data_IF_448367657824
#
_entry.id   IF_448367657824
#
_cell.length_a   1.000
_cell.length_b   1.000
_cell.length_c   1.000
_cell.angle_alpha   90.00
_cell.angle_beta   90.00
_cell.angle_gamma   90.00
#
_symmetry.space_group_name_H-M   'P 1'
#
loop_
_entity.id
_entity.type
_entity.pdbx_description
1 polymer ?
#
# COMPACT_ATOMS: atom_id res chain seq x y z
N UNK A 1 38.13 -36.47 21.28
CA UNK A 1 37.26 -36.13 21.91
C UNK A 1 36.81 -34.42 22.14
N UNK A 2 38.34 -34.12 21.82
CA UNK A 2 37.83 -32.42 22.10
C UNK A 2 37.40 -32.04 20.90
N UNK A 3 37.51 -32.57 19.71
CA UNK A 3 37.01 -31.90 18.76
C UNK A 3 35.43 -31.30 18.25
N UNK A 4 34.98 -32.79 19.35
CA UNK A 4 33.24 -32.84 18.95
C UNK A 4 32.49 -31.67 19.94
N UNK A 5 33.03 -31.38 21.01
CA UNK A 5 32.47 -30.57 21.76
C UNK A 5 32.63 -29.32 21.45
N UNK A 6 33.79 -28.77 20.46
CA UNK A 6 33.90 -27.65 20.27
C UNK A 6 32.99 -27.25 18.81
N UNK A 7 32.56 -27.95 17.97
CA UNK A 7 31.96 -28.18 16.44
C UNK A 7 30.32 -28.20 17.15
N UNK A 8 29.91 -28.64 18.43
CA UNK A 8 28.45 -28.64 19.09
C UNK A 8 28.10 -27.22 19.64
N UNK A 9 28.99 -26.58 20.33
CA UNK A 9 29.04 -24.97 20.97
C UNK A 9 29.13 -24.18 20.02
N UNK A 10 29.81 -24.36 18.36
CA UNK A 10 29.35 -23.45 17.34
C UNK A 10 28.49 -23.16 16.67
N UNK A 11 27.81 -24.76 16.73
CA UNK A 11 26.49 -24.85 16.05
C UNK A 11 25.71 -23.96 16.96
N UNK A 12 25.64 -24.39 18.31
CA UNK A 12 25.04 -23.75 19.45
C UNK A 12 24.82 -22.34 19.45
N UNK A 13 26.03 -21.59 19.42
CA UNK A 13 25.51 -20.07 19.02
C UNK A 13 25.09 -19.74 17.90
N UNK A 14 25.56 -20.49 16.84
CA UNK A 14 24.67 -20.02 15.30
C UNK A 14 23.22 -20.14 15.65
N UNK A 15 22.87 -20.90 16.12
CA UNK A 15 21.35 -21.16 16.23
C UNK A 15 20.54 -19.99 17.33
N UNK A 16 21.28 -19.90 17.97
CA UNK A 16 20.97 -18.94 19.25
C UNK A 16 21.06 -17.74 18.48
N UNK A 17 22.53 -17.33 17.75
CA UNK A 17 22.58 -15.88 17.15
C UNK A 17 22.14 -15.74 16.29
N UNK A 18 20.98 -17.16 15.04
CA UNK A 18 20.28 -16.70 13.77
C UNK A 18 18.91 -16.16 14.62
N UNK A 19 18.27 -16.86 16.27
CA UNK A 19 17.17 -16.94 16.50
C UNK A 19 17.12 -15.14 16.85
N UNK A 20 18.53 -14.63 17.54
CA UNK A 20 18.08 -13.27 18.11
C UNK A 20 18.56 -12.40 17.24
N UNK A 21 18.82 -12.57 16.02
CA UNK A 21 18.88 -11.70 14.00
C UNK A 21 17.14 -11.75 13.95
N UNK A 22 16.69 -12.95 14.06
CA UNK A 22 15.44 -13.09 13.27
C UNK A 22 14.12 -12.37 14.57
N UNK A 23 14.45 -12.56 15.85
CA UNK A 23 13.55 -11.48 16.40
C UNK A 23 14.05 -10.11 16.49
N UNK A 24 15.09 -9.12 16.27
CA UNK A 24 15.49 -8.08 15.80
C UNK A 24 14.63 -7.93 14.93
N UNK A 25 14.79 -8.23 13.62
CA UNK A 25 14.17 -8.03 12.35
C UNK A 25 12.51 -8.07 12.41
N UNK A 26 12.29 -9.01 13.48
CA UNK A 26 10.40 -9.20 13.53
C UNK A 26 9.74 -7.98 14.50
N UNK A 27 11.27 -7.20 15.12
CA UNK A 27 10.83 -6.28 16.23
C UNK A 27 10.82 -5.13 14.85
N UNK A 28 11.81 -5.00 14.63
CA UNK A 28 11.83 -3.95 13.32
C UNK A 28 11.04 -3.96 12.49
N UNK A 29 10.54 -4.94 11.82
CA UNK A 29 9.28 -4.65 11.10
C UNK A 29 7.86 -4.24 11.72
N UNK A 30 7.73 -4.79 13.23
CA UNK A 30 6.47 -4.32 13.54
C UNK A 30 6.85 -3.09 13.88
N UNK A 31 7.54 -2.55 14.19
CA UNK A 31 7.87 -1.30 14.75
C UNK A 31 7.53 -0.51 13.26
N UNK A 32 7.87 -0.61 12.18
CA UNK A 32 7.97 -0.14 10.88
C UNK A 32 6.72 -0.01 10.87
N UNK A 33 5.57 -1.07 10.71
CA UNK A 33 4.39 -1.22 9.94
C UNK A 33 3.27 -0.90 11.56
N UNK A 34 3.62 -0.40 12.59
CA UNK A 34 2.74 0.43 13.45
C UNK A 34 2.95 2.03 13.06
N UNK A 35 4.49 2.38 12.29
CA UNK A 35 3.98 3.82 12.11
C UNK A 35 3.40 3.99 10.23
N UNK A 36 3.54 2.86 9.62
CA UNK A 36 3.29 3.14 7.95
C UNK A 36 2.00 2.62 8.60
N UNK A 37 1.11 2.93 9.24
CA UNK A 37 -0.34 3.30 10.05
C UNK A 37 -0.98 4.25 9.17
N UNK A 38 -0.20 5.62 9.09
CA UNK A 38 -0.13 6.55 8.62
C UNK A 38 0.18 7.26 7.23
N UNK A 39 0.84 5.89 6.69
CA UNK A 39 1.07 6.61 5.00
C UNK A 39 0.57 5.87 4.18
N UNK A 40 0.66 5.68 2.97
CA UNK A 40 -0.05 4.72 2.04
C UNK A 40 0.94 4.61 1.31
N UNK A 41 2.10 3.72 0.27
CA UNK A 41 2.90 3.34 -0.17
C UNK A 41 2.05 3.48 -1.66
N UNK A 42 2.96 3.89 -2.98
CA UNK A 42 2.63 3.89 -4.16
C UNK A 42 1.85 2.43 -4.71
N UNK A 43 2.10 2.07 -5.62
CA UNK A 43 1.51 1.16 -6.38
C UNK A 43 2.90 -0.12 -6.70
N UNK A 44 2.11 -1.27 -6.21
CA UNK A 44 3.50 -2.81 -6.30
C UNK A 44 4.47 -2.00 -5.28
N UNK A 45 4.46 -1.53 -4.70
CA UNK A 45 5.83 -1.23 -3.24
C UNK A 45 5.53 -2.78 -2.66
N UNK A 46 7.26 -2.51 -2.17
CA UNK A 46 7.66 -3.93 -1.38
C UNK A 46 7.08 -3.59 0.16
N UNK A 47 6.97 -4.74 0.74
CA UNK A 47 6.78 -4.56 2.17
C UNK A 47 7.48 -3.38 2.93
N UNK A 48 6.68 -3.31 3.97
CA UNK A 48 7.20 -1.75 4.45
C UNK A 48 8.83 -1.73 4.69
N UNK A 49 9.59 -2.43 4.98
CA UNK A 49 10.70 -2.97 5.88
C UNK A 49 12.01 -2.85 4.77
N UNK A 50 11.62 -4.54 3.62
CA UNK A 50 12.18 -3.86 1.99
C UNK A 50 11.84 -2.81 1.50
N UNK A 51 11.03 -2.35 1.33
CA UNK A 51 10.64 -0.83 0.41
C UNK A 51 11.53 0.31 1.37
N UNK A 52 11.76 0.34 2.53
CA UNK A 52 12.48 1.53 3.24
C UNK A 52 14.00 0.78 3.01
N UNK A 53 14.51 0.14 2.56
CA UNK A 53 16.16 -1.12 2.40
C UNK A 53 16.06 -0.30 0.89
N UNK A 54 15.05 -0.79 0.20
CA UNK A 54 15.20 -1.11 -1.25
C UNK A 54 15.49 0.73 -1.66
N UNK A 55 14.46 1.82 -1.37
CA UNK A 55 14.09 2.96 -1.65
C UNK A 55 15.41 4.00 -1.54
N UNK A 56 15.88 4.31 -2.79
CA UNK A 56 16.41 5.12 -3.06
C UNK A 56 16.80 6.52 -2.60
N UNK A 57 15.56 7.21 -2.42
CA UNK A 57 15.06 8.46 -2.26
C UNK A 57 15.40 9.15 -3.31
N UNK A 58 15.28 8.54 -4.90
CA UNK A 58 15.71 9.33 -5.94
C UNK A 58 14.55 10.10 -6.62
N UNK A 59 13.15 10.26 -6.14
CA UNK A 59 11.99 11.03 -6.50
C UNK A 59 11.31 10.69 -7.77
N UNK A 60 12.00 9.79 -8.29
CA UNK A 60 11.92 9.69 -10.10
C UNK A 60 10.24 9.25 -9.99
N UNK A 61 10.05 8.40 -9.38
CA UNK A 61 8.30 7.23 -9.17
C UNK A 61 7.56 9.02 -9.08
N UNK A 62 7.99 10.05 -8.50
CA UNK A 62 6.95 10.89 -8.47
C UNK A 62 6.68 11.90 -9.56
N UNK A 63 8.41 11.60 -10.13
CA UNK A 63 8.54 13.05 -11.46
C UNK A 63 7.54 11.98 -12.47
N UNK A 64 7.63 10.65 -12.42
CA UNK A 64 7.14 10.21 -13.47
C UNK A 64 5.56 9.86 -13.58
N UNK A 65 5.07 10.46 -11.95
CA UNK A 65 3.69 10.22 -12.22
C UNK A 65 2.84 11.44 -12.57
N UNK A 66 1.95 11.00 -13.59
CA UNK A 66 1.25 11.85 -14.49
C UNK A 66 0.67 12.82 -13.91
N UNK A 67 -0.03 12.55 -12.41
CA UNK A 67 -1.13 12.59 -11.73
C UNK A 67 -0.70 13.59 -10.53
N UNK A 68 1.09 13.21 -10.27
CA UNK A 68 1.40 14.31 -9.46
C UNK A 68 0.63 13.74 -7.52
N UNK A 69 0.61 12.95 -6.95
CA UNK A 69 0.42 11.77 -6.31
C UNK A 69 1.21 11.33 -5.81
N UNK A 70 2.22 11.01 -5.96
CA UNK A 70 3.28 10.79 -4.83
C UNK A 70 4.23 11.74 -4.72
N UNK A 71 4.81 11.80 -3.57
CA UNK A 71 5.01 12.67 -2.69
C UNK A 71 6.29 12.14 -1.72
N UNK A 72 7.38 12.85 -1.63
CA UNK A 72 8.69 12.53 -0.76
C UNK A 72 7.69 12.45 1.09
N UNK A 73 7.86 11.54 2.01
CA UNK A 73 7.49 11.55 3.16
C UNK A 73 8.30 12.58 3.62
N UNK A 74 7.31 13.33 5.07
CA UNK A 74 8.14 14.72 5.33
C UNK A 74 9.33 14.27 6.72
N UNK A 75 10.46 14.32 7.25
CA UNK A 75 10.95 14.26 8.43
C UNK A 75 10.77 14.08 9.43
N UNK A 76 9.20 14.92 9.84
CA UNK A 76 8.44 14.22 10.82
C UNK A 76 7.93 12.97 11.31
N UNK A 77 8.06 12.19 10.16
CA UNK A 77 7.24 11.02 10.48
C UNK A 77 8.34 10.22 10.63
N UNK A 78 9.89 10.78 11.38
CA UNK A 78 11.18 9.54 11.49
C UNK A 78 11.97 9.99 9.93
N UNK A 79 13.36 9.78 10.77
CA UNK A 79 14.52 9.84 9.91
C UNK A 79 14.64 8.49 8.46
N UNK A 80 14.46 7.46 9.31
CA UNK A 80 14.56 6.57 8.54
C UNK A 80 13.67 6.03 7.23
N UNK A 81 12.26 6.70 7.09
CA UNK A 81 11.29 7.01 6.55
C UNK A 81 11.16 8.05 5.61
N UNK A 82 11.98 9.23 6.38
CA UNK A 82 12.32 10.55 5.75
C UNK A 82 12.13 10.56 4.33
N UNK A 83 11.78 11.06 3.07
CA UNK A 83 11.99 11.54 1.77
C UNK A 83 11.62 9.99 0.95
N UNK A 84 10.93 8.78 1.55
CA UNK A 84 10.68 7.80 0.79
C UNK A 84 9.24 8.47 0.35
N UNK A 85 9.46 7.84 -0.93
CA UNK A 85 7.68 7.35 -1.58
C UNK A 85 6.33 7.14 -0.81
N UNK A 86 5.52 8.42 -1.12
CA UNK A 86 4.00 8.08 -0.39
C UNK A 86 3.08 8.29 -1.28
N UNK A 87 1.79 8.04 -1.09
CA UNK A 87 1.04 8.69 -2.18
C UNK A 87 -0.29 9.03 -1.67
N UNK A 88 -0.40 10.47 -2.39
CA UNK A 88 -1.86 11.53 -1.68
C UNK A 88 -3.07 10.58 -2.05
N UNK A 89 -3.42 9.53 -0.82
CA UNK A 89 -5.03 9.27 -1.56
C UNK A 89 -6.10 10.54 -1.18
N UNK A 90 -5.54 11.34 -0.41
CA UNK A 90 -6.86 12.29 0.10
C UNK A 90 -6.96 13.17 -0.58
N UNK A 91 -6.36 13.65 -1.47
CA UNK A 91 -6.32 14.93 -2.67
C UNK A 91 -6.29 14.27 -4.01
N UNK A 92 -5.66 13.72 -4.56
CA UNK A 92 -5.72 12.87 -5.50
C UNK A 92 -5.55 11.88 -6.26
N UNK A 93 -5.24 10.89 -5.35
CA UNK A 93 -5.38 9.07 -5.59
C UNK A 93 -4.90 8.71 -6.45
N UNK A 94 -4.73 7.58 -6.22
CA UNK A 94 -3.64 6.90 -7.59
C UNK A 94 -4.82 6.25 -8.81
N UNK A 95 -4.45 7.07 -10.26
CA UNK A 95 -5.19 6.53 -11.36
C UNK A 95 -4.90 5.49 -11.51
N UNK A 96 -3.80 4.35 -11.15
CA UNK A 96 -3.89 3.07 -11.78
C UNK A 96 -3.42 3.15 -13.40
N UNK A 97 -2.57 3.69 -13.50
CA UNK A 97 -2.21 3.94 -15.25
C UNK A 97 -1.56 2.20 -15.57
N UNK A 98 -2.14 2.59 -17.05
CA UNK A 98 -2.02 1.62 -17.84
C UNK A 98 -0.72 0.86 -17.76
N UNK A 99 0.55 1.79 -17.99
CA UNK A 99 1.96 1.39 -18.55
C UNK A 99 2.33 1.31 -17.16
N UNK A 100 1.96 1.96 -15.60
CA UNK A 100 2.35 2.20 -14.58
C UNK A 100 3.84 2.58 -14.53
N UNK A 101 3.96 4.09 -14.91
CA UNK A 101 5.25 5.02 -14.94
C UNK A 101 6.04 4.93 -13.65
N UNK A 102 5.34 5.23 -12.89
CA UNK A 102 5.99 5.55 -11.32
C UNK A 102 6.82 3.91 -11.23
N UNK A 103 6.52 2.74 -11.66
CA UNK A 103 6.79 1.03 -10.76
C UNK A 103 8.14 1.43 -12.31
N UNK A 104 7.80 1.61 -13.35
CA UNK A 104 9.09 1.65 -14.85
C UNK A 104 10.25 2.47 -14.54
N UNK A 105 9.93 4.04 -13.74
CA UNK A 105 11.34 4.42 -13.28
C UNK A 105 11.67 4.05 -11.94
N UNK A 106 11.28 3.09 -11.28
CA UNK A 106 11.81 2.63 -10.34
C UNK A 106 13.14 1.77 -10.26
N UNK A 107 14.44 2.12 -10.28
CA UNK A 107 15.54 1.51 -11.10
C UNK A 107 16.05 0.48 -9.67
N UNK A 108 15.52 1.06 -8.38
CA UNK A 108 15.78 0.47 -7.05
C UNK A 108 14.93 -0.81 -7.01
N UNK A 109 14.17 -1.02 -7.75
CA UNK A 109 12.88 -2.05 -7.61
C UNK A 109 12.52 -2.37 -6.14
N UNK A 110 12.15 -0.85 -5.38
CA UNK A 110 11.29 -0.70 -4.50
C UNK A 110 9.73 -0.71 -4.64
N UNK A 111 9.31 -0.21 -6.17
CA UNK A 111 8.26 -0.79 -6.55
C UNK A 111 8.32 -1.62 -7.86
N UNK A 112 7.95 -2.62 -7.58
CA UNK A 112 7.87 -4.01 -8.41
C UNK A 112 6.80 -4.72 -8.84
N UNK A 113 5.92 -4.78 -9.80
CA UNK A 113 5.17 -5.54 -10.53
C UNK A 113 5.63 -7.09 -10.44
N UNK A 114 4.72 -8.24 -9.46
CA UNK A 114 4.99 -9.58 -9.63
C UNK A 114 5.02 -9.78 -11.35
N UNK A 115 6.29 -10.58 -11.15
CA UNK A 115 5.69 -11.44 -12.87
C UNK A 115 5.20 -12.52 -12.19
N UNK A 116 4.20 -12.60 -13.30
CA UNK A 116 3.59 -14.16 -13.22
C UNK A 116 4.28 -14.98 -13.72
N UNK A 117 4.82 -16.08 -13.07
CA UNK A 117 5.46 -17.13 -13.57
C UNK A 117 4.80 -18.49 -14.82
N UNK A 118 3.63 -18.14 -14.32
CA UNK A 118 2.86 -18.92 -15.11
C UNK A 118 2.09 -18.04 -16.02
N UNK A 119 2.75 -18.14 -17.42
CA UNK A 119 2.03 -17.73 -18.48
C UNK A 119 0.64 -18.98 -18.73
N UNK A 120 -0.13 -18.90 -17.74
CA UNK A 120 -1.24 -19.70 -18.24
C UNK A 120 -2.44 -18.82 -19.05
N UNK A 121 -2.58 -19.70 -20.60
CA UNK A 121 -2.81 -19.17 -21.67
C UNK A 121 -4.26 -19.08 -21.42
N UNK A 122 -4.87 -18.02 -21.25
CA UNK A 122 -6.51 -18.39 -21.23
C UNK A 122 -7.22 -16.78 -20.33
N UNK A 123 -6.38 -16.38 -18.81
CA UNK A 123 -7.29 -15.07 -18.31
C UNK A 123 -6.29 -14.23 -17.66
N UNK A 124 -6.16 -12.97 -18.98
CA UNK A 124 -5.26 -11.60 -18.84
C UNK A 124 -6.32 -10.99 -17.66
N UNK A 125 -6.16 -11.36 -16.09
CA UNK A 125 -7.13 -11.23 -15.45
C UNK A 125 -5.97 -10.01 -14.69
N UNK A 126 -6.05 -8.29 -15.08
CA UNK A 126 -5.52 -7.66 -14.34
C UNK A 126 -5.09 -7.51 -12.95
N UNK A 127 -3.76 -7.85 -12.95
CA UNK A 127 -3.53 -8.06 -11.29
C UNK A 127 -3.13 -7.00 -10.71
N UNK A 128 -4.09 -6.19 -9.46
CA UNK A 128 -4.01 -4.83 -9.30
C UNK A 128 -3.75 -4.51 -7.99
N UNK A 129 -2.57 -4.00 -7.94
CA UNK A 129 -1.66 -3.52 -6.67
C UNK A 129 -2.93 -2.94 -4.92
N UNK A 130 -2.24 -3.87 -4.18
CA UNK A 130 -3.13 -3.85 -3.01
C UNK A 130 -2.58 -3.02 -2.12
N UNK A 131 -2.77 -1.27 -1.85
CA UNK A 131 -1.94 -0.15 -1.49
C UNK A 131 -2.34 0.03 0.04
N UNK A 132 -3.86 0.08 0.13
CA UNK A 132 -4.22 0.29 1.17
C UNK A 132 -6.25 -0.02 0.96
N UNK A 133 -6.65 0.15 2.38
CA UNK A 133 -8.14 -0.28 2.70
C UNK A 133 -9.25 0.62 2.42
N UNK A 134 -10.15 0.58 1.47
CA UNK A 134 -11.42 2.22 1.82
C UNK A 134 -12.70 1.09 1.69
N UNK A 135 -13.14 2.15 2.99
CA UNK A 135 -14.36 2.17 3.25
C UNK A 135 -15.52 2.89 3.38
N UNK A 136 -16.86 2.83 3.25
CA UNK A 136 -17.63 3.66 3.18
C UNK A 136 -18.52 4.02 4.70
N UNK A 137 -18.22 5.22 5.61
CA UNK A 137 -18.60 6.01 7.21
C UNK A 137 -19.97 6.19 6.34
N UNK A 138 -21.04 5.32 6.95
CA UNK A 138 -22.40 5.48 6.87
C UNK A 138 -23.11 6.46 7.40
N UNK A 139 -22.58 6.59 8.55
CA UNK A 139 -22.98 8.03 9.23
C UNK A 139 -22.18 9.50 8.61
N UNK A 140 -21.40 9.22 7.68
CA UNK A 140 -21.07 10.39 6.94
C UNK A 140 -21.35 10.27 5.14
N UNK A 141 -21.87 9.15 4.75
CA UNK A 141 -21.99 9.53 3.27
C UNK A 141 -23.51 9.53 3.47
N UNK A 142 -24.08 10.71 2.65
CA UNK A 142 -24.82 11.16 2.05
C UNK A 142 -26.13 10.20 1.61
N UNK A 143 -26.51 8.99 0.45
CA UNK A 143 -27.05 8.08 0.60
C UNK A 143 -27.46 7.37 2.06
N UNK A 144 -26.73 6.86 2.69
CA UNK A 144 -26.95 6.53 4.11
C UNK A 144 -27.95 7.20 5.14
N UNK A 145 -28.08 8.60 5.08
CA UNK A 145 -28.53 9.59 5.50
C UNK A 145 -29.48 9.77 4.77
N UNK A 146 -29.83 9.56 3.60
CA UNK A 146 -31.05 10.37 2.74
C UNK A 146 -31.54 10.79 1.52
N UNK A 147 -30.11 11.62 1.31
CA UNK A 147 -29.99 12.44 0.49
C UNK A 147 -30.10 11.34 -0.71
N UNK A 148 -29.91 11.79 -2.34
CA UNK A 148 -28.79 11.01 -2.90
C UNK A 148 -28.03 11.62 -3.21
N UNK A 149 -27.06 10.76 -3.50
CA UNK A 149 -25.83 11.51 -4.38
C UNK A 149 -25.28 10.03 -4.60
N UNK A 150 -24.60 10.53 -5.97
CA UNK A 150 -23.80 9.61 -6.79
C UNK A 150 -22.62 10.08 -7.31
N UNK A 151 -21.81 10.99 -6.65
CA UNK A 151 -20.07 11.36 -6.65
C UNK A 151 -19.42 10.38 -7.03
N UNK A 152 -19.18 9.54 -5.85
CA UNK A 152 -18.25 8.50 -5.86
C UNK A 152 -18.60 7.59 -6.87
N UNK A 153 -20.01 7.43 -8.05
CA UNK A 153 -19.74 6.98 -8.90
C UNK A 153 -18.81 7.07 -10.43
N UNK A 154 -18.55 5.80 -10.69
CA UNK A 154 -17.74 5.76 -12.18
C UNK A 154 -16.11 6.29 -11.30
N UNK A 155 -16.05 6.34 -10.40
CA UNK A 155 -14.80 6.90 -10.10
C UNK A 155 -13.71 5.88 -9.98
N UNK A 156 -14.18 4.56 -9.90
CA UNK A 156 -13.39 2.98 -9.71
C UNK A 156 -13.12 2.91 -10.81
N UNK A 157 -11.73 2.77 -11.11
CA UNK A 157 -11.38 1.94 -12.18
C UNK A 157 -10.81 0.61 -12.06
N UNK A 158 -11.79 -0.09 -11.03
CA UNK A 158 -11.69 -2.13 -11.04
C UNK A 158 -13.24 -2.08 -10.71
N UNK A 159 -13.05 -3.14 -11.94
CA UNK A 159 -14.50 -3.31 -12.26
C UNK A 159 -15.25 -4.24 -10.60
N UNK A 160 -16.29 -3.68 -10.24
CA UNK A 160 -17.37 -4.78 -9.54
C UNK A 160 -16.70 -4.36 -8.06
N UNK A 161 -15.62 -3.26 -7.73
CA UNK A 161 -15.19 -3.40 -6.56
C UNK A 161 -15.55 -2.04 -5.20
N UNK A 162 -16.35 -1.09 -6.76
CA UNK A 162 -17.31 0.27 -5.89
C UNK A 162 -18.59 -0.31 -6.59
N UNK A 163 -19.78 -0.55 -5.67
CA UNK A 163 -20.74 -0.70 -6.50
C UNK A 163 -22.15 -0.06 -5.41
N UNK A 164 -23.10 -0.15 -6.62
CA UNK A 164 -24.16 0.74 -6.08
C UNK A 164 -25.91 -0.28 -6.02
N UNK A 165 -26.37 0.24 -5.00
CA UNK A 165 -27.20 -0.48 -4.48
C UNK A 165 -28.37 0.44 -3.97
N UNK A 166 -29.60 0.55 -4.97
CA UNK A 166 -30.69 1.85 -4.44
C UNK A 166 -29.76 2.88 -3.49
N UNK A 167 -28.92 3.42 -4.83
CA UNK A 167 -28.11 4.70 -4.63
C UNK A 167 -26.95 4.53 -3.38
N UNK A 168 -26.94 3.55 -2.88
CA UNK A 168 -26.00 3.69 -1.46
C UNK A 168 -24.63 2.90 -2.23
N UNK A 169 -23.79 3.63 -2.26
CA UNK A 169 -22.04 2.60 -2.34
C UNK A 169 -21.58 1.67 -1.39
N UNK A 170 -21.45 0.52 -2.13
CA UNK A 170 -20.46 -0.16 -1.57
C UNK A 170 -19.24 -0.99 -1.67
N UNK A 171 -18.36 -0.93 -1.01
CA UNK A 171 -17.07 -1.44 -1.58
C UNK A 171 -16.81 -2.92 -0.69
N UNK A 172 -16.22 -3.76 -2.45
CA UNK A 172 -15.91 -4.93 -1.89
C UNK A 172 -14.04 -4.68 -1.98
N UNK A 173 -14.34 -5.18 -0.10
CA UNK A 173 -12.88 -4.90 0.33
C UNK A 173 -11.64 -6.03 -0.25
N UNK A 174 -12.19 -7.18 -0.59
CA UNK A 174 -11.17 -7.95 -1.48
C UNK A 174 -10.86 -7.64 -3.03
N UNK A 175 -11.56 -6.89 -3.36
CA UNK A 175 -11.29 -6.70 -4.52
C UNK A 175 -10.51 -5.00 -4.75
N UNK A 176 -11.05 -4.10 -4.04
CA UNK A 176 -10.77 -3.02 -3.57
C UNK A 176 -8.91 -2.70 -3.62
N UNK A 177 -8.19 -1.84 -4.73
CA UNK A 177 -7.17 -1.82 -4.46
C UNK A 177 -6.45 -0.36 -3.38
N UNK A 178 -7.62 0.21 -2.68
CA UNK A 178 -7.18 1.27 -2.33
C UNK A 178 -6.70 2.50 -2.65
N UNK A 179 -6.87 2.63 -3.67
CA UNK A 179 -6.45 4.05 -4.49
C UNK A 179 -6.88 4.92 -4.17
N UNK A 180 -7.54 5.23 -3.58
CA UNK A 180 -8.31 6.80 -2.97
C UNK A 180 -9.57 8.02 -4.23
N UNK A 181 -9.43 7.13 -5.35
CA UNK A 181 -10.19 7.73 -6.10
C UNK A 181 -11.45 8.13 -5.80
N UNK A 182 -12.62 7.17 -5.45
CA UNK A 182 -13.43 7.31 -4.44
C UNK A 182 -13.57 8.46 -3.50
N UNK A 183 -12.14 8.21 -2.49
CA UNK A 183 -12.61 9.22 -1.82
C UNK A 183 -12.27 11.30 -1.98
N UNK A 184 -11.26 10.95 -3.18
CA UNK A 184 -11.47 11.86 -4.24
C UNK A 184 -12.59 12.96 -4.82
N UNK A 185 -13.45 12.04 -5.00
CA UNK A 185 -14.85 12.10 -5.70
C UNK A 185 -15.65 12.69 -4.71
N UNK A 186 -15.48 11.97 -3.40
CA UNK A 186 -16.76 12.15 -3.11
C UNK A 186 -16.48 14.10 -2.26
N UNK A 187 -18.34 14.21 -2.04
CA UNK A 187 -18.26 15.83 -1.80
C UNK A 187 -18.66 15.69 -0.31
N UNK A 188 -18.74 14.99 0.35
CA UNK A 188 -19.49 15.18 1.60
C UNK A 188 -18.68 15.84 2.32
N UNK A 189 -19.04 16.63 3.27
CA UNK A 189 -17.86 16.99 4.63
C UNK A 189 -18.66 16.64 5.92
N UNK A 190 -18.05 16.24 6.77
CA UNK A 190 -16.49 15.10 6.47
C UNK A 190 -17.27 13.80 5.61
N UNK A 191 -16.08 13.71 4.65
CA UNK A 191 -16.05 12.63 3.89
C UNK A 191 -16.70 12.03 4.15
N UNK A 192 -17.65 10.88 3.34
CA UNK A 192 -18.29 9.42 3.73
C UNK A 192 -17.41 8.54 3.19
N UNK A 193 -16.13 8.52 2.62
CA UNK A 193 -15.18 7.48 1.98
C UNK A 193 -14.09 7.84 2.95
N UNK A 194 -14.01 6.51 3.61
CA UNK A 194 -12.22 7.15 4.51
C UNK A 194 -10.87 5.96 3.39
N UNK A 195 -9.92 6.48 3.29
CA UNK A 195 -8.98 5.06 2.77
C UNK A 195 -8.03 5.42 4.08
N UNK A 196 -7.83 3.94 4.29
CA UNK A 196 -6.35 3.83 5.69
C UNK A 196 -5.57 2.98 5.16
N UNK A 197 -4.60 2.72 5.76
CA UNK A 197 -3.09 2.24 5.62
C UNK A 197 -3.46 0.47 5.57
N UNK A 198 -2.87 0.05 4.99
CA UNK A 198 -3.09 -1.70 4.82
C UNK A 198 -2.24 -1.97 6.47
N UNK A 199 -1.86 -1.09 7.29
CA UNK A 199 -0.75 -1.26 8.57
C UNK A 199 -1.73 -0.97 9.46
N UNK A 200 -2.66 -0.25 9.42
CA UNK A 200 -3.81 0.43 10.31
C UNK A 200 -4.29 -0.70 10.80
N UNK A 201 -4.21 -0.78 11.92
CA UNK A 201 -4.95 -1.92 12.96
C UNK A 201 -6.57 -1.13 12.89
N UNK A 202 -8.13 -1.79 12.96
CA UNK A 202 -9.12 -0.70 13.01
C UNK A 202 -9.41 -0.96 14.82
#
# INVERSE_FOLDING_TARGET
>A
MVDEIDHSRRAFFRRAAGKAAEHVVEEAQARLESRAAHWVRPPFSLPELEFILACTRCDECATACPHNVIFPLPASYGADVAATAALDVLNGGCHMCEDWPCVTACEADALKRPVSEEEDEGQDVPVWPKMARAMILADDCLPYRGPECGACQGSCPIPGALTFSMEKPSIDTARCAGCGLCLAACIADPKGIRVISLYRQE
#
